data_IF_768280485940
#
_entry.id   IF_768280485940
#
_cell.length_a   1.000
_cell.length_b   1.000
_cell.length_c   1.000
_cell.angle_alpha   90.00
_cell.angle_beta   90.00
_cell.angle_gamma   90.00
#
_symmetry.space_group_name_H-M   'P 1'
#
loop_
_entity.id
_entity.type
_entity.pdbx_description
1 polymer ?
#
# COMPACT_ATOMS: atom_id res chain seq x y z
N UNK A 1 36.93 19.84 -26.54
CA UNK A 1 36.43 20.67 -25.51
C UNK A 1 36.14 19.45 -24.42
N UNK A 2 36.86 19.61 -23.25
CA UNK A 2 36.87 18.28 -22.35
C UNK A 2 35.57 18.02 -21.99
N UNK A 3 35.04 16.37 -22.20
CA UNK A 3 33.97 16.27 -20.85
C UNK A 3 34.66 15.20 -19.99
N UNK A 4 35.37 15.32 -19.67
CA UNK A 4 36.67 14.68 -18.19
C UNK A 4 35.56 15.58 -17.16
N UNK A 5 34.44 14.92 -16.55
CA UNK A 5 33.91 15.21 -14.91
C UNK A 5 32.45 14.76 -15.16
N UNK A 6 32.32 13.49 -15.24
CA UNK A 6 30.69 12.62 -14.59
C UNK A 6 31.50 11.65 -13.81
N UNK A 7 32.18 11.75 -12.96
CA UNK A 7 32.48 10.03 -12.15
C UNK A 7 31.91 10.65 -10.95
N UNK A 8 31.38 9.44 -9.94
CA UNK A 8 30.39 9.51 -8.67
C UNK A 8 28.69 9.95 -9.26
N UNK A 9 28.09 8.94 -9.32
CA UNK A 9 27.69 7.81 -8.35
C UNK A 9 27.39 6.81 -8.78
N UNK A 10 28.48 5.28 -9.08
CA UNK A 10 28.14 4.09 -9.34
C UNK A 10 27.68 3.93 -7.91
N UNK A 11 26.33 3.97 -7.36
CA UNK A 11 26.35 2.86 -5.93
C UNK A 11 26.13 1.69 -6.46
N UNK A 12 27.65 0.94 -5.75
CA UNK A 12 27.56 -0.67 -5.75
C UNK A 12 26.32 -1.09 -4.96
N UNK A 13 25.49 -2.54 -5.71
CA UNK A 13 24.74 -2.78 -5.76
C UNK A 13 24.76 -3.20 -3.36
N UNK A 14 24.41 -2.58 -2.86
CA UNK A 14 24.59 -2.68 -1.21
C UNK A 14 23.40 -3.79 -0.92
N UNK A 15 24.38 -5.52 -0.91
CA UNK A 15 23.20 -6.17 -0.19
C UNK A 15 22.08 -5.63 1.04
N UNK A 16 20.80 -5.26 0.98
CA UNK A 16 20.25 -4.68 1.83
C UNK A 16 20.07 -5.72 2.84
N UNK A 17 20.21 -5.68 4.06
CA UNK A 17 20.29 -6.67 5.04
C UNK A 17 18.87 -6.77 5.58
N UNK A 18 17.37 -6.47 4.84
CA UNK A 18 15.98 -6.12 5.01
C UNK A 18 15.60 -7.80 5.30
N UNK A 19 14.63 -7.79 6.08
CA UNK A 19 13.81 -8.72 6.03
C UNK A 19 12.39 -8.93 5.56
N UNK A 20 12.36 -9.69 4.74
CA UNK A 20 11.28 -9.90 3.98
C UNK A 20 10.00 -10.94 4.49
N UNK A 21 10.87 -11.99 5.05
CA UNK A 21 9.68 -12.94 5.51
C UNK A 21 8.09 -11.97 6.30
N UNK A 22 8.34 -11.22 7.27
CA UNK A 22 7.36 -10.86 7.59
C UNK A 22 5.83 -10.12 5.80
N UNK A 23 6.42 -9.39 5.15
CA UNK A 23 5.92 -9.17 4.11
C UNK A 23 5.39 -10.57 3.27
N UNK A 24 5.98 -11.78 3.04
CA UNK A 24 5.48 -12.83 2.27
C UNK A 24 4.58 -13.54 2.90
N UNK A 25 5.09 -13.31 4.77
CA UNK A 25 3.82 -14.48 5.22
C UNK A 25 2.37 -13.58 5.90
N UNK A 26 2.29 -11.49 5.65
CA UNK A 26 1.23 -10.86 5.98
C UNK A 26 0.74 -11.04 4.71
N UNK A 27 1.38 -11.28 3.32
CA UNK A 27 0.48 -11.15 2.09
C UNK A 27 -0.43 -12.30 1.82
N UNK A 28 0.22 -13.89 2.03
CA UNK A 28 -0.12 -15.29 2.34
C UNK A 28 -1.25 -15.09 3.11
N UNK A 29 -1.33 -14.57 4.29
CA UNK A 29 -2.85 -14.09 5.02
C UNK A 29 -3.39 -13.78 4.25
N UNK A 30 -3.38 -12.55 4.12
CA UNK A 30 -4.24 -11.45 3.69
C UNK A 30 -4.81 -12.12 2.31
N UNK A 31 -4.18 -12.14 1.43
CA UNK A 31 -4.61 -12.83 -0.08
C UNK A 31 -5.78 -14.22 0.52
N UNK A 32 -4.94 -15.40 1.22
CA UNK A 32 -6.10 -16.33 1.43
C UNK A 32 -7.10 -15.83 1.96
N UNK A 33 -7.61 -14.81 2.82
CA UNK A 33 -9.07 -14.27 3.53
C UNK A 33 -9.58 -13.32 1.94
N UNK A 34 -8.57 -12.87 1.10
CA UNK A 34 -9.68 -12.49 -0.48
C UNK A 34 -10.13 -13.35 -0.87
N UNK A 35 -9.39 -14.60 -1.33
CA UNK A 35 -9.83 -15.72 -2.01
C UNK A 35 -11.05 -16.29 -1.96
N UNK A 36 -10.64 -16.69 -0.13
CA UNK A 36 -11.83 -17.27 0.47
C UNK A 36 -13.22 -16.75 0.53
N UNK A 37 -13.42 -15.46 0.58
CA UNK A 37 -13.98 -14.59 0.83
C UNK A 37 -14.93 -14.52 -0.62
N UNK A 38 -14.38 -14.77 -2.03
CA UNK A 38 -14.64 -14.94 -3.15
C UNK A 38 -15.15 -16.52 -3.75
N UNK A 39 -14.69 -17.30 -2.70
CA UNK A 39 -15.43 -18.76 -2.69
C UNK A 39 -16.21 -19.53 -2.22
N UNK A 40 -17.12 -18.01 -1.24
CA UNK A 40 -18.23 -18.42 0.07
C UNK A 40 -19.17 -18.81 -1.01
N UNK A 41 -20.04 -19.85 -0.07
CA UNK A 41 -21.65 -20.35 -1.10
C UNK A 41 -22.40 -19.27 -1.37
N UNK A 42 -23.23 -19.05 -1.59
CA UNK A 42 -24.60 -18.00 -1.40
C UNK A 42 -25.82 -19.16 -0.54
N UNK A 43 -25.32 -20.23 -0.55
CA UNK A 43 -26.77 -21.82 0.18
C UNK A 43 -26.49 -21.14 1.69
N UNK A 44 -24.66 -20.90 2.17
CA UNK A 44 -24.49 -20.99 3.60
C UNK A 44 -25.09 -19.34 4.20
N UNK A 45 -24.57 -18.21 2.79
CA UNK A 45 -24.15 -16.64 3.24
C UNK A 45 -25.37 -16.01 2.48
N UNK A 46 -25.92 -14.85 3.07
CA UNK A 46 -26.30 -13.98 2.11
C UNK A 46 -25.18 -13.11 0.74
N UNK A 47 -25.64 -12.84 -0.23
CA UNK A 47 -24.53 -12.42 -1.40
C UNK A 47 -24.18 -11.39 -1.12
N UNK A 48 -24.87 -10.04 -0.48
CA UNK A 48 -24.50 -9.05 0.46
C UNK A 48 -23.53 -9.16 1.33
N UNK A 49 -23.55 -10.41 2.43
CA UNK A 49 -22.56 -10.56 3.38
C UNK A 49 -20.93 -10.58 2.68
N UNK A 50 -21.48 -11.53 1.58
CA UNK A 50 -20.28 -12.15 0.95
C UNK A 50 -19.41 -10.77 0.28
N UNK A 51 -19.98 -10.32 -0.79
CA UNK A 51 -20.00 -8.85 -1.08
C UNK A 51 -18.95 -7.65 -0.40
N UNK A 52 -19.60 -7.78 1.33
CA UNK A 52 -19.12 -7.09 2.19
C UNK A 52 -17.57 -7.51 2.46
N UNK A 53 -17.45 -9.04 2.27
CA UNK A 53 -16.65 -10.06 3.18
C UNK A 53 -15.23 -9.44 2.11
N UNK A 54 -16.06 -9.76 0.93
CA UNK A 54 -14.68 -9.47 -0.58
C UNK A 54 -13.97 -8.30 0.10
N UNK A 55 -14.86 -7.21 -0.04
CA UNK A 55 -14.26 -5.91 -0.05
C UNK A 55 -13.57 -5.53 1.39
N UNK A 56 -13.85 -5.64 2.36
CA UNK A 56 -13.72 -5.84 3.36
C UNK A 56 -12.05 -6.37 3.74
N UNK A 57 -11.96 -7.44 3.02
CA UNK A 57 -10.71 -8.61 3.06
C UNK A 57 -9.64 -7.96 2.09
N UNK A 58 -9.89 -7.88 0.96
CA UNK A 58 -9.77 -6.62 0.32
C UNK A 58 -8.51 -6.00 0.28
N UNK A 59 -9.43 -4.65 1.45
CA UNK A 59 -8.74 -3.35 1.67
C UNK A 59 -7.97 -4.04 3.20
N UNK A 60 -8.40 -4.86 3.84
CA UNK A 60 -7.18 -5.25 4.81
C UNK A 60 -5.78 -5.81 4.09
N UNK A 61 -6.38 -6.52 2.77
CA UNK A 61 -4.98 -6.92 2.18
C UNK A 61 -4.26 -5.87 1.76
N UNK A 62 -4.67 -4.84 1.27
CA UNK A 62 -3.70 -3.68 0.78
C UNK A 62 -3.07 -2.62 2.35
N UNK A 63 -3.96 -2.56 3.14
CA UNK A 63 -3.32 -1.98 4.15
C UNK A 63 -2.75 -2.58 4.98
N UNK A 64 -2.67 -3.80 5.11
CA UNK A 64 -1.20 -5.24 5.46
C UNK A 64 -0.02 -4.85 4.40
N UNK A 65 -0.19 -4.94 3.06
CA UNK A 65 0.86 -4.53 2.51
C UNK A 65 1.49 -3.62 2.19
N UNK A 66 0.48 -2.39 2.45
CA UNK A 66 1.78 -0.74 2.49
C UNK A 66 1.93 -0.64 3.81
N UNK A 67 1.37 -1.47 4.84
CA UNK A 67 2.05 -1.44 6.00
C UNK A 67 3.80 -1.74 6.36
N UNK A 68 3.79 -3.20 5.48
CA UNK A 68 5.41 -3.86 5.20
C UNK A 68 6.20 -3.03 4.51
N UNK A 69 5.60 -2.99 3.59
CA UNK A 69 6.19 -1.76 2.80
C UNK A 69 7.09 -0.37 3.35
N UNK A 70 6.35 0.20 3.92
CA UNK A 70 6.66 1.44 4.85
C UNK A 70 7.79 0.86 5.88
N UNK A 71 7.90 -0.27 6.46
CA UNK A 71 8.68 -0.93 7.34
C UNK A 71 9.93 -1.50 6.83
N UNK A 72 9.94 -1.53 5.82
CA UNK A 72 10.72 -1.84 4.39
C UNK A 72 11.66 -0.48 3.88
N UNK A 73 10.77 0.29 4.06
CA UNK A 73 11.31 1.60 3.04
C UNK A 73 12.17 2.16 4.82
N UNK A 74 11.82 2.12 5.71
CA UNK A 74 11.66 2.42 6.96
C UNK A 74 13.58 1.90 7.77
N UNK A 75 13.45 0.19 7.26
CA UNK A 75 14.50 -0.17 7.43
C UNK A 75 15.83 0.36 6.72
N UNK A 76 15.55 -0.05 5.21
CA UNK A 76 16.47 0.59 4.07
C UNK A 76 16.76 2.02 4.36
N UNK A 77 16.23 2.69 4.72
CA UNK A 77 16.77 4.35 5.43
C UNK A 77 17.90 4.47 6.63
N UNK A 78 17.72 3.34 7.06
CA UNK A 78 18.56 3.06 8.43
C UNK A 78 20.24 3.11 7.67
N UNK A 79 20.45 2.82 6.48
CA UNK A 79 21.55 2.63 5.31
C UNK A 79 21.95 3.49 4.96
N UNK A 80 20.51 3.98 4.05
CA UNK A 80 21.13 5.11 2.91
C UNK A 80 20.22 6.15 3.38
N UNK A 81 19.83 6.43 4.65
CA UNK A 81 19.43 8.27 4.98
C UNK A 81 18.62 8.61 3.74
N UNK A 82 17.96 8.47 2.49
CA UNK A 82 17.68 8.91 2.01
C UNK A 82 16.37 9.70 2.27
N UNK A 83 15.48 9.77 3.03
CA UNK A 83 14.54 10.26 3.43
C UNK A 83 14.50 11.42 4.75
N UNK A 84 13.77 12.51 4.06
CA UNK A 84 13.51 13.87 5.27
C UNK A 84 13.28 13.28 6.38
N UNK A 85 13.02 13.80 7.51
CA UNK A 85 12.46 14.07 8.94
C UNK A 85 10.94 13.58 8.73
N UNK A 86 10.06 14.61 8.09
CA UNK A 86 8.35 14.44 7.21
C UNK A 86 8.44 13.57 6.84
N UNK A 87 9.32 12.89 5.97
CA UNK A 87 9.16 11.52 5.00
C UNK A 87 9.02 10.48 6.04
N UNK A 88 9.83 10.24 7.24
CA UNK A 88 10.38 9.22 8.63
C UNK A 88 8.72 9.46 8.98
N UNK A 89 8.54 10.78 9.19
CA UNK A 89 7.19 10.42 10.29
C UNK A 89 5.87 9.78 9.65
N UNK A 90 5.69 10.05 8.27
CA UNK A 90 4.66 9.86 7.25
C UNK A 90 4.87 8.02 7.09
N UNK A 91 5.82 7.40 6.94
CA UNK A 91 6.64 6.30 6.91
C UNK A 91 6.22 5.86 8.06
N UNK A 92 6.21 5.87 9.06
CA UNK A 92 6.03 5.54 10.53
C UNK A 92 4.60 5.92 11.27
N UNK A 93 3.63 6.36 10.27
CA UNK A 93 2.20 6.19 10.87
C UNK A 93 2.39 7.64 11.74
N UNK A 94 3.36 8.75 11.83
CA UNK A 94 2.94 9.71 12.93
C UNK A 94 2.93 10.55 12.27
N UNK A 95 2.39 11.73 13.46
CA UNK A 95 2.31 12.54 13.57
C UNK A 95 2.68 13.40 14.40
N UNK A 96 3.76 14.81 14.24
CA UNK A 96 4.22 15.14 15.11
C UNK A 96 2.83 16.77 15.47
N UNK A 97 2.71 17.23 16.80
CA UNK A 97 1.90 18.01 17.47
C UNK A 97 2.64 18.89 18.32
N UNK A 98 2.38 19.83 18.88
CA UNK A 98 2.62 20.81 19.90
C UNK A 98 1.38 20.82 20.91
N UNK A 99 1.25 20.36 22.18
CA UNK A 99 0.51 20.82 23.05
C UNK A 99 0.31 22.10 23.64
N UNK A 100 -0.40 22.54 24.30
CA UNK A 100 -1.06 23.73 24.69
C UNK A 100 0.24 24.59 25.81
N UNK A 101 1.08 23.35 26.96
CA UNK A 101 2.21 23.69 27.15
C UNK A 101 3.63 23.42 26.57
N UNK A 102 3.61 23.77 25.32
CA UNK A 102 4.42 23.75 24.81
C UNK A 102 5.50 22.44 24.40
N UNK A 103 4.90 21.41 24.85
CA UNK A 103 5.70 19.88 24.47
C UNK A 103 5.35 19.21 23.34
N UNK A 104 6.00 19.02 22.80
CA UNK A 104 6.08 17.89 21.60
C UNK A 104 5.99 16.64 21.85
N UNK A 105 4.37 16.23 21.17
CA UNK A 105 4.22 14.83 21.19
C UNK A 105 3.74 14.29 19.51
N UNK A 106 3.77 13.22 19.76
CA UNK A 106 3.24 12.38 18.53
C UNK A 106 1.84 11.87 18.64
N UNK A 107 1.52 11.36 17.42
CA UNK A 107 -0.25 10.37 17.64
C UNK A 107 -0.12 10.16 16.15
N UNK A 108 -0.95 8.71 16.14
CA UNK A 108 -0.80 8.44 14.97
C UNK A 108 -1.57 9.12 14.01
N UNK A 109 -1.22 9.11 12.58
CA UNK A 109 -1.53 9.92 11.37
C UNK A 109 -3.26 9.35 10.37
N UNK A 110 -3.54 10.40 10.86
CA UNK A 110 -4.50 9.84 9.79
C UNK A 110 -4.58 9.99 8.52
N UNK A 111 -3.88 9.01 7.63
CA UNK A 111 -3.68 9.15 5.97
C UNK A 111 -4.61 8.37 5.25
N UNK A 112 -5.29 9.32 4.32
CA UNK A 112 -5.89 8.85 3.38
C UNK A 112 -5.45 8.01 2.53
N UNK A 113 -6.20 6.56 2.14
CA UNK A 113 -5.47 5.80 1.54
C UNK A 113 -5.01 5.38 0.43
N UNK A 114 -5.42 6.45 -0.61
CA UNK A 114 -4.91 6.32 -2.03
C UNK A 114 -3.23 7.14 -1.94
N UNK A 115 -3.68 8.12 -1.11
CA UNK A 115 -1.83 9.00 -0.91
C UNK A 115 -0.73 8.29 -0.76
N UNK A 116 -1.23 7.36 0.64
CA UNK A 116 -0.80 6.14 1.41
C UNK A 116 -0.14 4.90 0.61
N UNK A 117 -1.09 4.13 -0.16
CA UNK A 117 -0.49 3.77 -1.58
C UNK A 117 0.19 3.60 -2.47
N UNK A 118 0.67 5.08 -2.76
CA UNK A 118 1.56 5.84 -3.66
C UNK A 118 2.77 6.14 -2.66
N UNK A 119 2.68 6.73 -1.73
CA UNK A 119 3.51 6.59 -0.99
C UNK A 119 4.54 5.61 -0.53
N UNK A 120 3.76 4.87 0.06
CA UNK A 120 3.94 3.39 0.35
C UNK A 120 4.90 2.65 -0.91
N UNK A 121 4.57 2.70 -2.27
CA UNK A 121 4.99 1.97 -3.05
C UNK A 121 6.54 2.54 -3.72
N UNK A 122 5.98 3.93 -4.55
CA UNK A 122 7.08 4.84 -4.32
C UNK A 122 8.56 5.16 -3.56
N UNK A 123 8.04 4.85 -2.36
CA UNK A 123 9.22 5.47 -1.11
C UNK A 123 9.92 4.12 -0.82
N UNK A 124 9.39 3.05 -1.03
CA UNK A 124 9.73 1.95 -0.99
C UNK A 124 11.00 1.73 -2.21
N UNK A 125 10.38 2.53 -3.45
CA UNK A 125 11.15 2.26 -4.57
C UNK A 125 12.44 2.69 -4.23
N UNK A 126 12.50 4.66 -3.82
CA UNK A 126 13.33 5.53 -3.14
C UNK A 126 14.36 4.55 -2.29
N UNK A 127 13.66 4.31 -1.39
CA UNK A 127 14.87 3.57 -0.26
C UNK A 127 15.73 2.50 -0.68
N UNK A 128 15.23 1.95 -1.81
CA UNK A 128 16.22 0.77 -2.36
C UNK A 128 16.78 1.19 -4.07
N UNK A 129 16.53 2.70 -4.33
CA UNK A 129 17.07 2.85 -5.52
C UNK A 129 16.73 1.93 -6.37
N UNK A 130 15.37 2.01 -6.67
CA UNK A 130 14.99 1.33 -7.76
C UNK A 130 14.65 2.04 -8.82
N UNK A 131 14.62 1.89 -10.29
CA UNK A 131 13.88 2.53 -11.28
C UNK A 131 12.24 2.09 -11.34
N UNK A 132 11.44 2.77 -10.18
CA UNK A 132 10.03 1.83 -10.02
C UNK A 132 9.31 3.06 -9.79
N UNK A 133 8.28 3.55 -10.47
CA UNK A 133 7.27 4.60 -10.25
C UNK A 133 5.92 4.09 -10.61
N UNK A 134 4.73 4.41 -9.68
CA UNK A 134 3.38 3.27 -9.38
C UNK A 134 2.61 4.64 -10.81
N UNK A 135 2.22 3.41 -11.51
CA UNK A 135 1.74 4.16 -12.89
C UNK A 135 -0.24 4.30 -12.65
N UNK A 136 0.23 5.73 -12.82
CA UNK A 136 -1.63 6.92 -12.05
C UNK A 136 -2.45 7.25 -13.07
N UNK A 137 -2.09 6.36 -14.42
CA UNK A 137 -2.62 6.99 -15.52
C UNK A 137 -3.17 5.67 -16.51
N UNK A 138 -4.33 5.20 -16.33
CA UNK A 138 -4.66 3.50 -16.42
C UNK A 138 -5.81 3.74 -15.96
N UNK A 139 -7.08 2.60 -16.16
CA UNK A 139 -8.66 2.77 -16.24
C UNK A 139 -8.42 1.60 -14.68
N UNK A 140 -7.18 0.74 -13.87
CA UNK A 140 -6.81 -0.03 -13.10
C UNK A 140 -6.75 1.08 -11.89
N UNK A 141 -5.90 2.00 -11.74
CA UNK A 141 -5.76 3.11 -10.73
C UNK A 141 -7.28 4.16 -10.98
N UNK A 142 -7.67 4.21 -11.82
CA UNK A 142 -8.85 5.20 -11.55
C UNK A 142 -9.92 4.12 -10.99
N UNK A 143 -9.92 2.75 -11.27
CA UNK A 143 -11.06 1.47 -10.82
C UNK A 143 -10.68 2.14 -9.13
N UNK A 144 -9.66 1.76 -8.54
CA UNK A 144 -8.85 1.81 -6.93
C UNK A 144 -9.55 3.02 -6.49
N UNK A 145 -8.82 4.11 -7.12
CA UNK A 145 -10.17 5.46 -6.42
C UNK A 145 -11.84 5.39 -6.21
N UNK A 146 -12.57 4.70 -7.23
CA UNK A 146 -13.45 4.04 -7.01
C UNK A 146 -13.80 2.95 -6.12
N UNK A 147 -13.26 1.96 -6.09
CA UNK A 147 -13.42 0.94 -5.05
C UNK A 147 -12.79 1.72 -3.45
N UNK A 148 -11.89 2.33 -3.16
CA UNK A 148 -11.97 3.50 -2.02
C UNK A 148 -13.00 3.95 -1.55
N UNK A 149 -13.97 4.49 -2.56
CA UNK A 149 -15.24 4.99 -2.18
C UNK A 149 -16.05 4.30 -1.92
N UNK A 150 -16.39 3.06 -2.73
CA UNK A 150 -17.24 1.69 -2.39
C UNK A 150 -17.00 1.35 -0.86
N UNK A 151 -15.78 1.06 -0.11
CA UNK A 151 -15.06 1.06 0.66
C UNK A 151 -15.98 2.00 1.89
N UNK A 152 -15.12 3.08 1.44
CA UNK A 152 -15.94 4.41 2.97
C UNK A 152 -17.15 4.43 2.79
N UNK A 153 -18.38 4.12 1.85
CA UNK A 153 -19.73 4.12 1.93
C UNK A 153 -19.53 2.82 2.47
N UNK A 154 -19.31 1.33 2.80
CA UNK A 154 -19.59 0.49 3.76
C UNK A 154 -19.21 0.35 5.15
N UNK A 155 -18.22 0.89 5.48
CA UNK A 155 -17.57 0.94 6.57
C UNK A 155 -18.15 2.19 6.97
N UNK A 156 -18.50 3.55 6.59
CA UNK A 156 -19.00 4.60 7.45
C UNK A 156 -20.65 4.53 6.75
N UNK A 157 -21.40 4.06 6.97
CA UNK A 157 -23.20 3.92 6.25
C UNK A 157 -23.90 5.13 6.66
N UNK A 158 -24.24 6.07 6.06
CA UNK A 158 -25.22 6.79 6.44
C UNK A 158 -26.66 6.34 6.61
N UNK A 159 -26.91 5.26 5.72
CA UNK A 159 -27.68 4.75 5.54
C UNK A 159 -27.92 3.28 5.56
N UNK A 160 -29.13 2.09 5.20
CA UNK A 160 -28.57 0.80 4.99
C UNK A 160 -28.28 0.65 3.44
N UNK A 161 -28.97 1.41 2.68
CA UNK A 161 -28.77 2.03 0.93
C UNK A 161 -27.18 1.99 0.98
N UNK A 162 -26.57 2.47 1.87
CA UNK A 162 -25.12 2.29 1.58
C UNK A 162 -24.34 0.86 1.66
N UNK A 163 -25.02 -0.12 2.60
CA UNK A 163 -24.45 -1.25 2.86
C UNK A 163 -24.50 -2.10 1.29
N UNK A 164 -25.04 -1.69 0.43
CA UNK A 164 -25.53 -2.95 -0.73
C UNK A 164 -24.51 -2.41 -1.68
N UNK A 165 -24.23 -3.70 -2.10
CA UNK A 165 -22.84 -3.65 -3.29
C UNK A 165 -23.29 -4.04 -4.78
N UNK A 166 -23.26 -3.08 -5.68
CA UNK A 166 -23.32 -3.90 -6.54
C UNK A 166 -22.66 -4.58 -7.70
N UNK A 167 -23.50 -4.99 -8.48
CA UNK A 167 -22.33 -5.97 -9.53
C UNK A 167 -21.49 -5.42 -10.36
N UNK A 168 -21.83 -3.90 -10.54
CA UNK A 168 -20.69 -3.06 -11.16
C UNK A 168 -19.46 -2.60 -10.24
N UNK A 169 -19.92 -2.29 -8.70
CA UNK A 169 -19.02 -2.32 -7.20
C UNK A 169 -17.95 -3.33 -7.48
N UNK A 170 -18.52 -4.65 -7.84
CA UNK A 170 -17.62 -5.64 -7.85
C UNK A 170 -16.74 -5.73 -9.04
N UNK A 171 -16.97 -5.55 -10.46
CA UNK A 171 -16.46 -5.11 -11.17
C UNK A 171 -15.51 -3.93 -11.14
N UNK A 172 -15.46 -3.16 -10.54
CA UNK A 172 -14.76 -1.98 -9.93
C UNK A 172 -13.47 -2.57 -8.48
N UNK A 173 -13.94 -3.08 -7.98
CA UNK A 173 -13.36 -4.07 -6.95
C UNK A 173 -12.24 -5.01 -7.77
N UNK A 174 -12.86 -5.69 -8.74
CA UNK A 174 -12.03 -6.71 -9.73
C UNK A 174 -10.67 -6.06 -10.11
N UNK A 175 -11.00 -4.95 -10.54
CA UNK A 175 -10.08 -3.86 -11.81
C UNK A 175 -9.03 -3.48 -10.44
N UNK A 176 -9.72 -2.79 -9.40
CA UNK A 176 -8.69 -2.46 -8.78
C UNK A 176 -7.82 -3.34 -7.61
N UNK A 177 -8.01 -4.79 -7.90
CA UNK A 177 -7.37 -5.58 -6.97
C UNK A 177 -6.61 -5.88 -7.60
N UNK A 178 -6.46 -6.03 -9.35
CA UNK A 178 -5.56 -6.41 -10.38
C UNK A 178 -4.60 -5.29 -10.34
N UNK A 179 -4.79 -4.22 -10.47
CA UNK A 179 -4.21 -3.27 -10.35
C UNK A 179 -2.75 -2.79 -9.37
N UNK A 180 -3.67 -3.33 -8.26
CA UNK A 180 -2.62 -2.94 -6.69
C UNK A 180 -1.64 -4.19 -6.77
N UNK A 181 -2.48 -5.57 -6.90
CA UNK A 181 -1.48 -6.77 -6.99
C UNK A 181 -0.56 -6.62 -8.52
N UNK A 182 -0.85 -6.02 -9.78
CA UNK A 182 0.32 -5.52 -10.96
C UNK A 182 1.48 -5.00 -10.60
N UNK A 183 1.20 -3.78 -9.96
CA UNK A 183 2.02 -2.73 -9.26
C UNK A 183 2.78 -3.22 -7.83
N UNK A 184 2.19 -3.82 -7.51
CA UNK A 184 2.76 -4.62 -6.21
C UNK A 184 4.40 -5.74 -6.50
N UNK A 185 3.31 -6.37 -7.35
CA UNK A 185 4.01 -7.44 -7.84
C UNK A 185 5.56 -6.66 -8.73
N UNK A 186 5.02 -5.76 -9.93
CA UNK A 186 6.21 -5.37 -10.17
C UNK A 186 7.30 -4.70 -9.43
N UNK A 187 7.25 -3.98 -8.29
CA UNK A 187 7.85 -3.56 -7.32
C UNK A 187 8.92 -4.92 -7.13
N UNK A 188 7.95 -5.65 -6.23
CA UNK A 188 8.78 -6.94 -5.73
C UNK A 188 9.75 -7.90 -6.55
N UNK A 189 9.45 -7.71 -7.52
CA UNK A 189 10.03 -8.67 -8.79
C UNK A 189 11.72 -7.82 -8.61
N UNK A 190 11.60 -5.92 -8.93
CA UNK A 190 12.78 -5.43 -8.84
C UNK A 190 13.44 -5.62 -7.30
N UNK A 191 12.70 -5.58 -6.51
CA UNK A 191 13.09 -5.96 -5.30
C UNK A 191 14.07 -7.28 -5.19
N UNK A 192 13.48 -8.59 -5.63
CA UNK A 192 14.01 -9.65 -5.14
C UNK A 192 15.49 -9.73 -6.52
N UNK A 193 15.76 -8.93 -7.35
CA UNK A 193 16.75 -8.59 -8.21
C UNK A 193 17.90 -7.47 -7.29
N UNK A 194 17.76 -7.58 -5.73
CA UNK A 194 18.63 -6.72 -5.46
C UNK A 194 18.97 -6.91 -4.00
N UNK A 195 18.26 -8.32 -3.85
CA UNK A 195 18.45 -9.06 -2.29
C UNK A 195 19.07 -10.45 -2.17
#
# INVERSE_FOLDING_TARGET
MNRSQLNGWKMKPQKYNIEFSNLQAIYNELISDVETAKKLDTNCYSEEFIKRTYTHSFFAMVEGVISQLKQIALQANKQTHVFKAYEIEILSEQSSYLENNGIAKQKNAKLKLMPNILFSLNYTAKALVLDFKVKTNNDGYESMLKAIKIRDRITHPKNKESLIISDQDIVVLGKASAWFRDEAVRLLNQIHEIV
#
